data_IF_067251671086
#
_entry.id   IF_067251671086
#
_cell.length_a   1.000
_cell.length_b   1.000
_cell.length_c   1.000
_cell.angle_alpha   90.00
_cell.angle_beta   90.00
_cell.angle_gamma   90.00
#
_symmetry.space_group_name_H-M   'P 1'
#
loop_
_entity.id
_entity.type
_entity.pdbx_description
1 polymer ?
#
# COMPACT_ATOMS: atom_id res chain seq x y z
N UNK A 1 -11.38 16.54 -8.32
CA UNK A 1 -10.09 16.10 -6.97
C UNK A 1 -9.14 17.58 -7.49
N UNK A 2 -9.03 17.51 -8.80
CA UNK A 2 -7.75 18.61 -8.53
C UNK A 2 -8.01 20.05 -8.50
N UNK A 3 -9.43 20.62 -8.95
CA UNK A 3 -10.22 21.54 -8.25
C UNK A 3 -10.44 21.55 -7.06
N UNK A 4 -11.16 20.99 -6.55
CA UNK A 4 -11.31 20.69 -5.04
C UNK A 4 -9.80 21.27 -3.89
N UNK A 5 -9.08 20.27 -4.37
CA UNK A 5 -7.29 20.75 -3.74
C UNK A 5 -7.16 22.22 -4.02
N UNK A 6 -6.90 22.29 -5.47
CA UNK A 6 -6.14 23.74 -5.80
C UNK A 6 -7.24 25.31 -5.18
N UNK A 7 -8.44 24.74 -4.82
CA UNK A 7 -9.59 25.62 -4.47
C UNK A 7 -9.14 25.94 -2.88
N UNK A 8 -8.80 24.19 -2.18
CA UNK A 8 -8.59 24.81 -0.55
C UNK A 8 -7.39 25.34 -0.34
N UNK A 9 -6.30 25.07 -1.15
CA UNK A 9 -4.77 25.53 -1.62
C UNK A 9 -4.97 27.26 -1.68
N UNK A 10 -6.06 27.44 -2.25
CA UNK A 10 -5.90 28.95 -2.86
C UNK A 10 -6.53 29.66 -1.87
N UNK A 11 -7.48 29.37 -1.41
CA UNK A 11 -8.51 29.81 0.32
C UNK A 11 -7.31 29.93 1.51
N UNK A 12 -6.76 28.91 1.70
CA UNK A 12 -5.87 28.84 3.05
C UNK A 12 -4.24 28.32 2.31
N UNK A 13 -3.46 29.03 1.68
CA UNK A 13 -1.92 29.30 1.81
C UNK A 13 -1.50 28.60 3.03
N UNK A 14 -0.65 27.57 2.85
CA UNK A 14 0.08 27.07 3.67
C UNK A 14 1.56 27.07 3.25
N UNK A 15 2.85 27.04 4.33
CA UNK A 15 4.07 26.30 3.98
C UNK A 15 4.10 25.15 3.33
N UNK A 16 3.25 23.73 3.69
CA UNK A 16 3.38 22.80 3.70
C UNK A 16 1.59 22.07 3.55
N UNK A 17 1.03 21.00 3.18
CA UNK A 17 -0.11 20.64 3.21
C UNK A 17 -0.23 19.02 3.35
N UNK A 18 -1.19 18.42 4.39
CA UNK A 18 -1.47 16.95 4.64
C UNK A 18 -2.65 16.91 3.68
N UNK A 19 -2.80 15.58 3.66
CA UNK A 19 -3.85 15.37 2.81
C UNK A 19 -4.68 14.08 3.16
N UNK A 20 -5.49 13.90 3.92
CA UNK A 20 -6.27 12.43 4.21
C UNK A 20 -7.65 12.24 3.33
N UNK A 21 -7.69 10.76 2.47
CA UNK A 21 -8.68 9.95 1.71
C UNK A 21 -9.43 8.89 2.20
N UNK A 22 -10.40 9.32 3.10
CA UNK A 22 -11.46 8.53 3.87
C UNK A 22 -12.47 8.40 2.49
N UNK A 23 -12.12 6.66 2.16
CA UNK A 23 -13.36 6.29 1.51
C UNK A 23 -13.33 5.03 1.90
N UNK A 24 -13.86 3.98 0.70
CA UNK A 24 -13.70 2.84 0.11
C UNK A 24 -11.89 2.56 -0.81
N UNK A 25 -11.57 1.69 -0.79
CA UNK A 25 -9.89 1.46 -1.61
C UNK A 25 -9.77 -0.07 -2.02
N UNK A 26 -9.45 -0.26 -2.85
CA UNK A 26 -8.95 -1.72 -3.22
C UNK A 26 -6.70 -2.00 -3.82
N UNK A 27 -6.39 -0.77 -2.76
CA UNK A 27 -4.80 -0.77 -2.98
C UNK A 27 -4.87 -0.26 -4.51
N UNK A 28 -3.81 -1.43 -5.33
CA UNK A 28 -3.11 -0.73 -6.43
C UNK A 28 -4.46 -1.31 -7.75
N UNK A 29 -5.42 -2.05 -7.24
CA UNK A 29 -6.18 -2.84 -8.50
C UNK A 29 -6.72 -1.88 -9.18
N UNK A 30 -7.60 -2.55 -10.28
CA UNK A 30 -7.48 -1.96 -11.60
C UNK A 30 -9.32 -1.30 -10.99
N UNK A 31 -10.41 -0.44 -11.61
CA UNK A 31 -12.02 -1.13 -11.34
C UNK A 31 -12.52 -1.95 -11.80
N UNK A 32 -12.96 -3.06 -11.14
CA UNK A 32 -13.78 -3.83 -12.06
C UNK A 32 -15.48 -3.46 -10.84
N UNK A 33 -16.12 -3.99 -11.72
CA UNK A 33 -17.70 -3.66 -11.94
C UNK A 33 -17.90 -4.40 -10.30
N UNK A 34 -17.75 -3.72 -9.17
CA UNK A 34 -18.33 -4.38 -7.61
C UNK A 34 -17.15 -4.19 -7.18
N UNK A 35 -15.43 -3.56 -7.52
CA UNK A 35 -14.66 -3.56 -6.46
C UNK A 35 -13.59 -2.33 -7.08
N UNK A 36 -13.19 -1.40 -5.98
CA UNK A 36 -13.12 -0.29 -5.91
C UNK A 36 -11.55 0.34 -5.20
N UNK A 37 -11.40 0.88 -6.61
CA UNK A 37 -10.01 1.98 -6.35
C UNK A 37 -9.50 2.67 -5.29
N UNK A 38 -10.01 3.87 -4.98
CA UNK A 38 -10.33 4.77 -3.77
C UNK A 38 -11.22 6.11 -4.40
N UNK A 39 -11.75 6.25 -3.51
CA UNK A 39 -13.04 7.22 -3.22
C UNK A 39 -14.29 6.97 -4.87
N UNK A 40 -15.38 6.14 -3.75
CA UNK A 40 -16.58 5.77 -4.58
C UNK A 40 -17.51 7.32 -4.68
N UNK A 41 -17.63 7.16 -6.17
CA UNK A 41 -19.18 8.34 -6.09
C UNK A 41 -19.87 7.79 -7.21
N UNK A 42 -21.22 7.83 -6.68
CA UNK A 42 -22.26 6.90 -6.94
C UNK A 42 -22.90 5.63 -6.19
N UNK A 43 -23.89 5.01 -6.91
CA UNK A 43 -24.41 3.81 -6.57
C UNK A 43 -23.70 2.08 -6.49
N UNK A 44 -24.49 1.27 -5.83
CA UNK A 44 -23.77 0.43 -5.88
C UNK A 44 -23.38 -0.75 -7.25
N UNK A 45 -23.70 0.07 -8.51
CA UNK A 45 -23.87 -0.44 -9.52
C UNK A 45 -22.95 0.53 -10.77
N UNK A 46 -22.66 1.85 -10.03
CA UNK A 46 -22.11 2.07 -11.09
C UNK A 46 -21.64 3.73 -9.73
N UNK A 47 -20.04 3.38 -9.57
CA UNK A 47 -18.97 4.16 -9.27
C UNK A 47 -17.57 4.57 -10.20
N UNK A 48 -18.01 6.05 -10.28
CA UNK A 48 -16.28 6.42 -10.55
C UNK A 48 -15.49 6.05 -9.32
N UNK A 49 -14.39 5.77 -9.88
CA UNK A 49 -13.45 5.40 -8.69
C UNK A 49 -12.06 6.02 -9.04
N UNK A 50 -11.19 6.48 -8.42
CA UNK A 50 -9.78 7.24 -8.72
C UNK A 50 -8.79 6.04 -8.96
N UNK A 51 -8.28 5.58 -9.91
CA UNK A 51 -7.02 4.84 -10.32
C UNK A 51 -5.81 5.54 -9.18
N UNK A 52 -4.81 4.64 -9.08
CA UNK A 52 -3.79 4.80 -7.93
C UNK A 52 -2.90 6.10 -8.59
N UNK A 53 -2.22 5.49 -9.85
CA UNK A 53 -1.84 6.38 -10.90
C UNK A 53 -2.54 7.80 -11.40
N UNK A 54 -3.40 7.85 -11.49
CA UNK A 54 -4.46 9.15 -11.54
C UNK A 54 -4.34 10.09 -10.15
N UNK A 55 -4.81 9.54 -9.36
CA UNK A 55 -4.68 10.27 -8.10
C UNK A 55 -3.17 11.00 -7.76
N UNK A 56 -2.19 9.94 -7.84
CA UNK A 56 -0.64 9.99 -7.71
C UNK A 56 -0.34 11.78 -8.86
N UNK A 57 -1.31 11.57 -10.01
CA UNK A 57 -0.74 12.82 -11.36
C UNK A 57 -1.35 14.31 -10.39
N UNK A 58 -3.01 13.96 -10.26
CA UNK A 58 -3.28 15.04 -9.45
C UNK A 58 -2.75 15.66 -8.75
N UNK A 59 -2.25 14.89 -7.50
CA UNK A 59 -1.59 15.47 -6.26
C UNK A 59 -0.33 16.10 -6.76
N UNK A 60 0.56 15.67 -7.56
CA UNK A 60 1.49 16.42 -8.23
C UNK A 60 1.15 17.35 -8.96
N UNK A 61 0.22 17.54 -9.50
CA UNK A 61 0.05 18.61 -10.02
C UNK A 61 -1.00 20.08 -9.56
N UNK A 62 -1.14 19.50 -8.55
CA UNK A 62 -1.87 20.71 -7.44
C UNK A 62 -0.84 21.15 -6.43
N UNK A 63 0.33 19.73 -6.10
CA UNK A 63 1.56 20.28 -5.21
C UNK A 63 2.72 20.02 -5.20
N UNK A 64 3.44 20.29 -6.74
CA UNK A 64 4.77 20.35 -6.79
C UNK A 64 5.74 19.82 -5.81
N UNK A 65 5.52 20.42 -4.43
CA UNK A 65 6.46 20.35 -3.04
C UNK A 65 6.03 19.40 -2.66
N UNK A 66 5.38 18.23 -3.10
CA UNK A 66 4.65 16.97 -2.20
C UNK A 66 3.70 17.71 -0.95
N UNK A 67 3.06 17.01 -0.78
CA UNK A 67 2.07 16.71 0.52
C UNK A 67 3.14 16.27 1.50
N UNK A 68 3.13 16.62 2.88
CA UNK A 68 3.83 16.19 4.16
C UNK A 68 3.63 14.65 3.97
N UNK A 69 2.32 14.29 4.29
CA UNK A 69 1.91 13.44 4.11
C UNK A 69 0.68 12.49 3.39
N UNK A 70 0.44 11.76 3.28
CA UNK A 70 -1.02 11.07 2.60
C UNK A 70 -1.46 10.17 3.33
N UNK A 71 -2.03 9.91 4.05
CA UNK A 71 -3.29 9.38 4.78
C UNK A 71 -4.52 8.51 3.97
N UNK A 72 -4.25 7.52 3.85
CA UNK A 72 -5.19 6.58 3.32
C UNK A 72 -6.37 6.05 4.59
N UNK A 73 -7.34 6.28 5.07
CA UNK A 73 -8.34 5.71 5.99
C UNK A 73 -9.12 5.24 4.61
N UNK A 74 -8.66 4.20 4.07
CA UNK A 74 -8.95 3.46 2.89
C UNK A 74 -8.47 2.10 3.09
N UNK A 75 -9.23 1.05 2.73
CA UNK A 75 -9.02 -0.72 2.81
C UNK A 75 -7.80 -1.04 1.58
N UNK A 76 -6.45 -1.95 2.08
CA UNK A 76 -6.04 -2.16 1.30
C UNK A 76 -4.50 -1.42 0.47
N UNK A 77 -4.68 0.20 0.96
CA UNK A 77 -3.81 0.91 0.37
C UNK A 77 -2.05 0.49 1.28
N UNK A 78 -1.87 -0.15 1.77
CA UNK A 78 -0.93 -0.61 1.94
C UNK A 78 0.22 -1.54 1.37
N UNK A 79 0.57 -0.78 -0.03
CA UNK A 79 0.90 -1.79 -0.92
C UNK A 79 2.53 -1.01 -1.46
N UNK A 80 3.15 -1.88 -1.72
CA UNK A 80 4.53 -1.28 -2.12
C UNK A 80 4.47 -0.29 -4.08
N UNK A 81 2.98 -1.61 -4.64
CA UNK A 81 2.33 -0.16 -5.71
C UNK A 81 1.82 1.19 -5.49
N UNK A 82 0.66 1.23 -4.59
CA UNK A 82 0.16 2.46 -4.01
C UNK A 82 1.25 3.58 -3.46
N UNK A 83 2.28 2.98 -2.79
CA UNK A 83 3.25 3.78 -1.90
C UNK A 83 4.36 4.35 -3.41
N UNK A 84 4.79 3.84 -4.31
CA UNK A 84 5.60 3.98 -5.48
C UNK A 84 5.07 4.73 -6.18
N UNK A 85 3.51 4.77 -6.62
CA UNK A 85 2.90 6.20 -7.16
C UNK A 85 3.12 7.26 -6.70
N UNK A 86 2.67 7.46 -5.58
CA UNK A 86 2.80 8.33 -4.86
C UNK A 86 4.60 9.27 -4.15
N UNK A 87 5.69 8.23 -4.75
CA UNK A 87 6.76 8.53 -4.60
C UNK A 87 6.84 10.14 -4.56
N UNK A 88 6.31 10.77 -5.46
CA UNK A 88 6.51 12.10 -6.29
C UNK A 88 5.42 12.98 -5.67
N UNK A 89 4.75 12.22 -5.01
CA UNK A 89 3.27 13.23 -4.65
C UNK A 89 3.12 13.54 -3.40
N UNK A 90 3.81 12.38 -2.46
CA UNK A 90 4.27 12.79 -0.55
C UNK A 90 5.34 12.44 -0.36
N UNK A 91 5.83 12.91 1.09
CA UNK A 91 6.74 12.92 1.63
C UNK A 91 6.85 11.57 2.32
N UNK A 92 5.26 11.49 3.10
CA UNK A 92 5.13 9.84 3.99
C UNK A 92 3.86 9.33 2.95
N UNK A 93 3.46 7.94 3.58
CA UNK A 93 2.33 7.64 3.31
C UNK A 93 1.89 6.50 4.46
N UNK A 94 0.49 7.31 4.85
CA UNK A 94 0.20 6.13 6.24
C UNK A 94 -1.00 5.52 5.68
N UNK A 95 -0.63 3.87 5.43
CA UNK A 95 -2.22 3.13 4.83
C UNK A 95 -1.80 1.71 5.80
N UNK A 96 -3.44 0.92 5.30
CA UNK A 96 -3.36 -0.24 6.12
C UNK A 96 -3.36 -1.31 5.13
N UNK A 97 -2.30 -2.05 5.18
CA UNK A 97 -2.18 -3.19 3.64
C UNK A 97 -3.89 -4.46 3.99
N UNK A 98 -4.51 -4.33 4.86
CA UNK A 98 -5.79 -5.32 5.36
C UNK A 98 -7.11 -3.78 5.10
N UNK A 99 -7.94 -4.66 4.99
CA UNK A 99 -9.50 -3.39 5.48
C UNK A 99 -9.62 -2.56 6.67
N UNK A 100 -9.99 -1.84 6.58
CA UNK A 100 -9.95 -0.55 7.58
C UNK A 100 -10.95 -0.74 8.34
N UNK A 101 -11.41 -0.67 9.76
CA UNK A 101 -12.80 -0.71 10.16
C UNK A 101 -13.74 0.29 9.88
N UNK A 102 -14.80 0.31 9.83
CA UNK A 102 -15.85 1.01 9.58
C UNK A 102 -15.85 2.35 9.71
N UNK A 103 -15.01 2.58 10.92
CA UNK A 103 -15.39 3.64 12.08
C UNK A 103 -14.13 4.56 11.48
N UNK A 104 -13.12 4.14 11.04
CA UNK A 104 -11.77 4.91 10.57
C UNK A 104 -10.62 5.03 11.37
N UNK A 105 -9.63 6.42 10.89
CA UNK A 105 -8.86 6.32 12.33
C UNK A 105 -9.53 7.25 13.59
N UNK A 106 -9.01 6.89 14.31
CA UNK A 106 -9.35 7.57 15.31
C UNK A 106 -8.82 9.16 15.80
N UNK A 107 -9.65 9.81 14.90
CA UNK A 107 -9.22 11.49 14.87
C UNK A 107 -9.03 12.00 15.73
N UNK A 108 -9.81 12.08 16.75
CA UNK A 108 -10.04 12.80 17.71
C UNK A 108 -8.50 13.06 18.97
N UNK A 109 -8.05 12.25 18.47
CA UNK A 109 -6.41 11.02 19.12
C UNK A 109 -5.81 11.64 17.87
N UNK A 110 -5.55 11.42 16.93
CA UNK A 110 -5.16 11.27 15.76
C UNK A 110 -4.92 12.97 15.15
N UNK A 111 -5.92 13.79 14.89
CA UNK A 111 -5.82 15.02 14.33
C UNK A 111 -4.51 16.25 14.56
N UNK A 112 -4.37 16.25 16.52
CA UNK A 112 -3.26 17.43 16.86
C UNK A 112 -1.76 16.49 16.55
N UNK A 113 -1.77 15.19 16.31
CA UNK A 113 -0.61 15.34 15.66
C UNK A 113 0.05 15.65 14.28
N UNK A 114 -1.20 15.63 13.44
CA UNK A 114 -0.84 15.84 11.31
C UNK A 114 -1.18 17.47 11.19
N UNK A 115 -0.69 18.58 12.62
CA UNK A 115 -1.02 19.75 12.52
C UNK A 115 0.27 20.32 13.29
N UNK A 116 1.41 18.70 12.97
CA UNK A 116 2.61 19.83 13.95
C UNK A 116 3.77 19.65 12.75
N UNK A 117 4.63 20.33 13.02
CA UNK A 117 5.30 20.55 11.69
C UNK A 117 6.39 19.81 11.37
N UNK A 118 6.69 18.77 12.28
CA UNK A 118 7.77 17.74 11.73
C UNK A 118 7.00 15.88 12.13
N UNK A 119 5.96 16.22 10.96
CA UNK A 119 5.10 15.08 11.01
C UNK A 119 5.95 13.73 11.42
N UNK A 120 7.38 13.63 10.70
CA UNK A 120 7.95 12.36 10.76
C UNK A 120 8.02 11.63 11.86
N UNK A 121 8.12 12.60 13.17
CA UNK A 121 8.34 12.36 14.86
C UNK A 121 6.45 11.92 15.52
N UNK A 122 5.95 12.21 14.33
CA UNK A 122 5.00 12.05 15.00
C UNK A 122 3.81 10.41 14.15
N UNK A 123 4.73 10.14 12.72
CA UNK A 123 3.87 9.11 12.27
C UNK A 123 4.13 7.42 13.29
N UNK A 124 5.01 7.40 14.38
CA UNK A 124 4.60 6.41 14.95
C UNK A 124 3.48 6.41 15.94
N UNK A 125 3.38 7.77 16.73
CA UNK A 125 2.18 7.69 17.94
C UNK A 125 0.89 8.05 16.69
N UNK A 126 0.97 7.93 15.85
CA UNK A 126 -0.32 8.16 14.75
C UNK A 126 -0.96 6.72 14.41
N UNK A 127 0.62 6.39 14.14
CA UNK A 127 -0.09 3.93 13.80
C UNK A 127 0.04 3.91 15.07
N UNK A 128 0.22 4.14 15.74
CA UNK A 128 0.04 3.78 17.62
C UNK A 128 -1.63 3.62 17.62
N UNK A 129 -1.75 4.97 18.22
CA UNK A 129 -3.32 5.56 18.21
C UNK A 129 -4.22 4.73 17.39
N UNK A 130 -4.20 4.36 16.22
CA UNK A 130 -5.05 3.95 15.30
C UNK A 130 -4.87 1.76 15.80
N UNK A 131 -3.63 1.01 15.94
CA UNK A 131 -3.38 -0.06 16.19
C UNK A 131 -4.65 0.12 17.75
N UNK A 132 -3.98 0.82 19.05
CA UNK A 132 -4.35 0.81 20.13
C UNK A 132 -6.28 0.80 20.44
N UNK A 133 -6.60 1.96 19.18
CA UNK A 133 -8.22 2.25 19.23
C UNK A 133 -8.81 0.87 18.69
N UNK A 134 -8.18 -0.13 17.82
CA UNK A 134 -8.32 -1.03 17.50
C UNK A 134 -7.80 -2.36 17.83
N UNK A 135 -6.97 -2.92 18.87
CA UNK A 135 -6.74 -4.08 19.94
C UNK A 135 -7.86 -4.52 20.72
N UNK A 136 -8.49 -3.55 20.86
CA UNK A 136 -9.72 -3.78 21.41
C UNK A 136 -11.13 -3.64 21.34
N UNK A 137 -11.14 -3.51 20.07
CA UNK A 137 -12.50 -2.93 19.23
C UNK A 137 -12.87 -3.23 17.88
N UNK A 138 -11.64 -4.09 17.23
CA UNK A 138 -12.04 -4.77 15.91
C UNK A 138 -10.05 -5.85 15.10
N UNK A 139 -10.12 -4.93 14.32
CA UNK A 139 -8.40 -5.88 13.71
C UNK A 139 -8.00 -4.26 12.80
N UNK A 140 -6.63 -4.71 12.99
CA UNK A 140 -5.80 -3.38 11.83
C UNK A 140 -4.62 -3.59 11.41
N UNK A 141 -4.08 -3.27 10.88
CA UNK A 141 -2.96 -3.17 10.44
C UNK A 141 -2.82 -1.84 9.74
N UNK A 142 -1.07 -1.34 9.83
CA UNK A 142 -0.79 0.14 9.65
C UNK A 142 0.74 0.21 9.35
N UNK A 143 0.93 0.66 8.46
CA UNK A 143 2.58 1.26 8.26
C UNK A 143 3.01 2.94 7.88
N UNK A 144 3.73 3.72 8.09
CA UNK A 144 3.67 4.60 7.68
C UNK A 144 5.00 4.59 6.82
N UNK A 145 5.07 5.05 5.51
CA UNK A 145 6.26 4.83 4.84
C UNK A 145 6.58 5.97 4.16
N UNK A 146 8.02 6.41 4.57
CA UNK A 146 8.72 7.78 3.58
C UNK A 146 9.29 7.01 2.18
N UNK A 147 8.00 7.79 1.23
CA UNK A 147 7.47 7.70 -0.36
C UNK A 147 9.18 8.21 -1.10
N UNK A 148 10.08 8.90 -0.24
CA UNK A 148 11.77 9.00 -0.71
C UNK A 148 12.19 7.74 -1.17
N UNK A 149 12.31 7.08 -0.10
CA UNK A 149 12.96 6.06 0.12
C UNK A 149 12.59 4.80 -1.00
N UNK A 150 11.08 5.36 -1.90
CA UNK A 150 10.32 4.06 -2.87
C UNK A 150 11.54 3.37 -4.22
N UNK A 151 12.18 4.77 -4.39
CA UNK A 151 12.84 4.12 -5.13
C UNK A 151 14.64 3.44 -5.31
N UNK A 152 14.77 3.53 -4.11
CA UNK A 152 16.13 2.34 -3.51
C UNK A 152 15.51 1.32 -3.02
N UNK A 153 13.79 1.16 -2.31
CA UNK A 153 13.39 -0.12 -2.26
C UNK A 153 12.83 -0.90 -3.22
N UNK A 154 12.73 -0.27 -4.78
CA UNK A 154 12.31 -0.88 -5.76
C UNK A 154 13.65 -1.73 -6.17
N UNK A 155 14.41 -0.70 -6.29
CA UNK A 155 15.80 -1.15 -6.59
C UNK A 155 16.50 -2.27 -6.05
N UNK A 156 16.09 -2.40 -4.66
CA UNK A 156 16.27 -3.70 -4.19
C UNK A 156 15.87 -4.50 -4.24
N UNK A 157 14.82 -4.64 -4.16
CA UNK A 157 13.46 -5.69 -5.03
C UNK A 157 13.75 -6.19 -5.94
N UNK A 158 14.13 -5.25 -6.85
CA UNK A 158 14.59 -5.38 -8.40
C UNK A 158 15.57 -6.67 -8.43
N UNK A 159 17.15 -5.76 -7.28
CA UNK A 159 18.40 -6.54 -7.66
C UNK A 159 17.92 -7.71 -7.26
N UNK A 160 17.19 -8.23 -5.61
CA UNK A 160 16.88 -9.54 -5.30
C UNK A 160 15.85 -10.48 -6.42
N UNK A 161 15.16 -10.11 -7.28
CA UNK A 161 14.17 -10.81 -8.25
C UNK A 161 15.13 -11.09 -9.08
N UNK A 162 16.06 -10.50 -9.29
CA UNK A 162 16.70 -10.60 -10.76
C UNK A 162 17.91 -11.99 -10.58
N UNK A 163 18.58 -11.43 -8.92
CA UNK A 163 19.79 -12.39 -8.57
C UNK A 163 18.44 -14.03 -8.39
N UNK A 164 17.64 -13.92 -8.15
CA UNK A 164 16.70 -15.35 -7.78
C UNK A 164 16.06 -15.35 -8.71
N UNK A 165 15.73 -15.29 -10.08
CA UNK A 165 15.14 -15.99 -11.44
C UNK A 165 14.62 -17.77 -10.53
N UNK A 166 15.90 -17.96 -10.28
CA UNK A 166 15.51 -19.46 -10.52
C UNK A 166 14.44 -20.15 -9.24
N UNK A 167 14.47 -19.51 -8.52
CA UNK A 167 13.68 -19.87 -7.13
C UNK A 167 12.49 -18.78 -7.44
N UNK A 168 12.52 -18.05 -8.14
CA UNK A 168 11.26 -17.09 -8.64
C UNK A 168 10.26 -17.93 -9.62
N UNK A 169 10.98 -18.60 -10.08
CA UNK A 169 10.29 -20.44 -11.07
C UNK A 169 8.89 -20.76 -10.32
N UNK A 170 9.69 -21.46 -8.67
CA UNK A 170 9.14 -22.20 -8.14
C UNK A 170 8.34 -21.80 -6.54
N UNK A 171 8.13 -20.26 -6.87
CA UNK A 171 7.85 -19.31 -5.45
C UNK A 171 6.19 -20.02 -5.29
N UNK A 172 5.47 -21.07 -4.75
CA UNK A 172 4.15 -21.10 -3.47
C UNK A 172 4.22 -20.34 -3.19
N UNK A 173 2.79 -19.54 -3.58
CA UNK A 173 2.75 -18.10 -2.56
C UNK A 173 1.43 -18.53 -1.57
N UNK A 174 0.94 -19.83 -1.59
CA UNK A 174 0.06 -20.45 -0.66
C UNK A 174 0.66 -20.39 0.96
N UNK A 175 1.80 -20.42 1.32
CA UNK A 175 2.57 -20.23 2.35
C UNK A 175 2.49 -19.10 2.86
N UNK A 176 2.54 -17.92 1.69
CA UNK A 176 2.86 -16.45 2.25
C UNK A 176 1.39 -15.77 2.93
N UNK A 177 2.04 -14.73 3.89
CA UNK A 177 0.96 -14.12 4.29
C UNK A 177 -0.01 -13.15 3.72
N UNK A 178 -0.77 -13.68 2.92
CA UNK A 178 -1.71 -12.34 1.85
C UNK A 178 -2.60 -11.89 2.95
N UNK A 179 -3.03 -10.76 2.08
CA UNK A 179 -3.54 -9.71 2.64
C UNK A 179 -5.25 -9.46 2.28
N UNK A 180 -5.56 -10.19 1.27
CA UNK A 180 -7.18 -10.01 0.47
C UNK A 180 -7.80 -11.12 1.28
N UNK A 181 -7.91 -10.88 2.34
CA UNK A 181 -8.59 -11.91 3.76
C UNK A 181 -10.48 -11.84 3.54
N UNK A 182 -11.02 -10.47 3.77
CA UNK A 182 -12.28 -9.86 3.28
C UNK A 182 -12.76 -10.59 2.38
N UNK A 183 -12.79 -10.68 1.43
CA UNK A 183 -13.50 -11.25 0.07
C UNK A 183 -12.49 -12.10 -0.49
N UNK A 184 -12.58 -13.75 -1.13
CA UNK A 184 -12.36 -14.19 -2.17
C UNK A 184 -12.06 -13.33 -3.59
N UNK A 185 -12.89 -12.62 -3.65
CA UNK A 185 -12.28 -11.51 -5.11
C UNK A 185 -10.92 -10.79 -4.66
N UNK A 186 -10.57 -10.59 -3.60
CA UNK A 186 -9.43 -10.08 -3.12
C UNK A 186 -8.43 -11.19 -2.88
N UNK A 187 -8.79 -12.31 -2.71
CA UNK A 187 -7.25 -12.95 -2.53
C UNK A 187 -6.56 -13.25 -4.02
N UNK A 188 -4.96 -12.90 -3.33
CA UNK A 188 -4.05 -13.28 -3.71
C UNK A 188 -3.55 -11.31 -4.68
N UNK A 189 -4.13 -10.42 -3.85
CA UNK A 189 -4.05 -9.00 -4.78
C UNK A 189 -2.62 -8.54 -3.81
N UNK A 190 -2.18 -8.80 -2.35
CA UNK A 190 -1.01 -8.58 -1.89
C UNK A 190 -0.36 -9.53 -1.03
N UNK A 191 0.47 -9.93 -0.62
CA UNK A 191 1.51 -10.76 0.13
C UNK A 191 2.47 -9.89 0.95
N UNK A 192 2.86 -10.57 2.04
CA UNK A 192 3.99 -9.59 2.49
C UNK A 192 5.61 -9.35 2.24
N UNK A 193 5.86 -8.76 1.84
CA UNK A 193 7.40 -8.21 1.33
C UNK A 193 8.36 -8.90 1.27
N UNK A 194 8.37 -8.80 2.63
CA UNK A 194 9.90 -9.35 3.25
C UNK A 194 9.82 -10.76 3.40
N UNK A 195 8.58 -11.15 3.90
CA UNK A 195 8.47 -13.17 3.38
C UNK A 195 8.02 -13.41 2.29
N UNK A 196 8.32 -13.00 1.54
CA UNK A 196 8.62 -13.22 -0.22
C UNK A 196 10.14 -13.10 -1.01
N UNK A 197 10.54 -11.95 -0.28
CA UNK A 197 11.99 -11.97 -0.05
C UNK A 197 12.63 -12.74 0.28
N UNK A 198 12.43 -13.40 0.97
CA UNK A 198 12.98 -14.54 2.22
C UNK A 198 12.65 -15.35 1.63
N UNK A 199 11.79 -16.08 0.94
CA UNK A 199 11.82 -16.86 0.48
C UNK A 199 12.20 -16.98 -0.86
N UNK A 200 12.93 -16.57 -1.70
CA UNK A 200 13.26 -16.22 -2.72
C UNK A 200 14.79 -16.16 -2.13
N UNK A 201 15.20 -16.09 -1.02
CA UNK A 201 16.33 -16.05 -1.15
C UNK A 201 16.67 -17.33 -0.09
N UNK A 202 16.25 -18.25 0.02
CA UNK A 202 16.05 -18.99 0.92
C UNK A 202 16.15 -19.26 2.33
N UNK A 203 14.94 -18.15 2.63
CA UNK A 203 14.82 -18.11 3.83
C UNK A 203 15.29 -17.12 5.09
N UNK A 204 16.09 -15.76 4.28
CA UNK A 204 16.46 -14.96 4.82
C UNK A 204 17.17 -13.85 3.42
N UNK A 205 16.33 -12.61 3.39
CA UNK A 205 16.33 -11.39 2.76
C UNK A 205 18.19 -10.87 3.02
N UNK A 206 18.82 -10.38 1.83
CA UNK A 206 19.86 -10.14 1.75
C UNK A 206 19.75 -8.61 2.75
N UNK A 207 20.82 -8.24 3.37
CA UNK A 207 21.18 -7.47 4.49
C UNK A 207 20.58 -6.10 3.45
N UNK A 208 21.35 -5.58 2.32
CA UNK A 208 21.09 -4.52 1.37
C UNK A 208 19.62 -3.98 1.25
N UNK A 209 19.02 -5.36 1.01
CA UNK A 209 17.32 -5.46 1.49
C UNK A 209 16.75 -4.28 2.80
N UNK A 210 17.47 -5.35 3.26
CA UNK A 210 16.45 -5.31 4.87
C UNK A 210 17.14 -3.84 5.42
N UNK A 211 18.07 -3.22 5.48
CA UNK A 211 18.41 -1.86 5.66
C UNK A 211 17.35 -1.14 4.56
N UNK A 212 17.42 -1.18 3.61
CA UNK A 212 16.70 -0.73 2.43
C UNK A 212 14.89 -0.51 3.12
N UNK A 213 14.80 -1.56 3.37
CA UNK A 213 12.97 -1.53 3.90
C UNK A 213 13.02 -1.27 5.01
N UNK A 214 13.73 -1.18 6.22
CA UNK A 214 13.92 -0.14 7.24
C UNK A 214 13.79 0.92 7.25
N UNK A 215 14.40 1.62 5.67
CA UNK A 215 14.47 3.13 6.00
C UNK A 215 13.37 3.55 5.31
N UNK A 216 12.55 2.42 4.49
CA UNK A 216 11.24 2.78 3.95
C UNK A 216 9.78 2.55 4.52
N UNK A 217 10.04 1.65 5.80
CA UNK A 217 9.12 1.63 6.68
C UNK A 217 9.02 1.69 7.91
N UNK A 218 8.99 3.38 7.98
CA UNK A 218 9.67 3.73 9.29
C UNK A 218 8.66 3.44 10.11
N UNK A 219 7.40 3.03 10.46
CA UNK A 219 6.72 2.29 11.27
C UNK A 219 6.17 1.19 10.51
N UNK A 220 5.68 0.72 11.73
CA UNK A 220 4.44 -0.50 11.49
C UNK A 220 3.62 -1.34 12.88
N UNK A 221 2.56 -1.55 12.44
CA UNK A 221 1.60 -2.04 13.54
C UNK A 221 1.06 -3.01 13.19
N UNK A 222 0.02 -3.70 13.83
CA UNK A 222 -1.10 -5.06 13.62
C UNK A 222 -1.56 -5.26 14.96
N UNK A 223 -3.02 -5.40 15.02
CA UNK A 223 -3.64 -5.27 16.05
C UNK A 223 -3.24 -7.27 16.07
N UNK A 224 -2.77 -7.65 17.23
CA UNK A 224 -2.62 -9.02 17.92
C UNK A 224 -3.76 -10.17 18.03
N UNK A 225 -4.88 -9.04 18.37
CA UNK A 225 -5.97 -10.42 18.94
C UNK A 225 -7.68 -9.64 18.08
N UNK A 226 -7.45 -10.22 16.86
CA UNK A 226 -8.48 -9.24 16.64
C UNK A 226 -9.80 -10.26 16.76
N UNK A 227 -10.77 -9.11 16.81
CA UNK A 227 -12.27 -9.85 16.93
C UNK A 227 -12.43 -10.94 15.84
N UNK A 228 -12.07 -11.20 14.62
CA UNK A 228 -12.25 -12.38 13.72
C UNK A 228 -10.94 -12.66 13.27
N UNK A 229 -11.17 -14.19 13.67
CA UNK A 229 -9.89 -14.71 13.06
C UNK A 229 -9.40 -14.53 11.42
N UNK A 230 -10.15 -14.37 10.34
CA UNK A 230 -10.19 -13.54 9.69
C UNK A 230 -8.87 -12.92 9.19
N UNK A 231 -9.10 -11.90 10.17
CA UNK A 231 -7.93 -10.82 10.24
C UNK A 231 -6.66 -11.12 10.87
N UNK A 232 -6.16 -12.49 11.33
CA UNK A 232 -5.46 -12.39 12.67
C UNK A 232 -4.27 -12.14 11.45
N UNK A 233 -3.17 -11.82 11.55
CA UNK A 233 -1.69 -11.61 11.34
C UNK A 233 -0.66 -12.19 11.94
N UNK A 234 0.13 -13.02 11.34
CA UNK A 234 1.48 -13.73 11.59
C UNK A 234 2.54 -12.89 11.68
N UNK A 235 2.59 -12.09 12.83
CA UNK A 235 3.38 -11.20 13.19
C UNK A 235 5.32 -11.45 12.89
N UNK A 236 5.40 -12.57 12.62
CA UNK A 236 6.67 -12.87 12.15
C UNK A 236 7.39 -12.86 10.87
N UNK A 237 5.82 -12.82 10.31
CA UNK A 237 5.71 -12.27 8.82
C UNK A 237 5.02 -10.92 8.33
N UNK A 238 5.22 -9.99 9.34
CA UNK A 238 4.20 -8.83 9.00
C UNK A 238 5.87 -7.81 8.90
N UNK A 239 5.79 -7.27 7.30
CA UNK A 239 6.85 -6.14 7.29
C UNK A 239 6.00 -4.71 7.24
N UNK A 240 4.82 -4.84 7.29
CA UNK A 240 4.26 -3.40 7.11
C UNK A 240 3.63 -3.18 6.04
N UNK A 241 4.33 -3.95 4.78
CA UNK A 241 4.08 -3.49 3.24
C UNK A 241 3.73 -4.83 2.46
N UNK A 242 2.70 -4.67 1.87
CA UNK A 242 2.34 -5.63 0.84
C UNK A 242 2.43 -5.40 -0.14
N UNK A 243 2.74 -6.66 -1.45
CA UNK A 243 3.06 -6.67 -2.61
C UNK A 243 2.60 -7.76 -3.32
N UNK A 244 1.91 -7.31 -4.66
CA UNK A 244 1.82 -7.64 -5.66
C UNK A 244 2.45 -9.19 -5.69
N UNK A 245 2.26 -10.83 -6.08
CA UNK A 245 3.47 -11.53 -6.54
C UNK A 245 2.15 -11.88 -8.18
N UNK A 246 2.81 -11.52 -9.14
CA UNK A 246 1.69 -12.02 -10.39
C UNK A 246 1.77 -13.57 -10.11
N UNK A 247 0.49 -13.70 -10.96
CA UNK A 247 -0.17 -15.13 -10.87
C UNK A 247 -0.07 -15.71 -11.93
N UNK A 248 0.29 -17.09 -12.49
CA UNK A 248 0.12 -17.80 -13.63
C UNK A 248 -1.03 -18.25 -14.07
N UNK A 249 -2.42 -18.29 -12.83
CA UNK A 249 -3.03 -18.76 -13.23
C UNK A 249 -4.29 -18.08 -14.39
N UNK A 250 -4.94 -18.80 -14.97
CA UNK A 250 -5.42 -17.96 -16.58
C UNK A 250 -6.84 -17.65 -16.23
N UNK A 251 -7.51 -17.15 -14.62
CA UNK A 251 -8.58 -17.18 -14.41
C UNK A 251 -8.67 -15.69 -14.66
N UNK A 252 -9.88 -15.71 -15.37
CA UNK A 252 -10.28 -13.45 -15.67
C UNK A 252 -9.91 -12.55 -15.05
N UNK A 253 -9.91 -12.79 -13.55
CA UNK A 253 -9.49 -12.25 -12.57
C UNK A 253 -8.27 -11.70 -12.13
N UNK A 254 -6.94 -13.24 -12.42
CA UNK A 254 -5.77 -12.79 -12.56
C UNK A 254 -4.94 -11.96 -13.83
N UNK A 255 -5.86 -12.50 -15.02
CA UNK A 255 -5.26 -12.01 -16.22
C UNK A 255 -5.40 -10.41 -16.29
N UNK A 256 -6.62 -10.38 -15.86
CA UNK A 256 -7.18 -8.83 -15.32
C UNK A 256 -6.03 -8.14 -14.65
N UNK A 257 -6.10 -8.42 -13.89
CA UNK A 257 -4.73 -7.97 -12.80
C UNK A 257 -3.64 -7.71 -12.96
N UNK A 258 -3.06 -8.93 -13.57
CA UNK A 258 -1.68 -8.73 -14.46
C UNK A 258 -1.76 -7.57 -15.41
N UNK A 259 -2.28 -7.56 -16.56
CA UNK A 259 -2.62 -6.72 -17.55
C UNK A 259 -2.61 -5.61 -17.11
N UNK A 260 -3.02 -4.89 -16.22
CA UNK A 260 -3.36 -3.70 -15.48
C UNK A 260 -2.30 -3.66 -14.97
N UNK A 261 -1.32 -4.44 -14.01
CA UNK A 261 -0.09 -4.36 -13.27
C UNK A 261 0.63 -4.15 -14.37
N UNK A 262 1.20 -4.68 -15.36
CA UNK A 262 1.91 -4.30 -16.78
C UNK A 262 1.69 -2.93 -17.39
N UNK A 263 0.54 -2.38 -17.45
CA UNK A 263 -0.01 -1.48 -18.76
C UNK A 263 0.19 -0.01 -17.70
N UNK A 264 0.10 -0.21 -16.64
CA UNK A 264 -0.63 1.33 -15.65
C UNK A 264 0.03 1.44 -14.23
N UNK A 265 0.62 -0.16 -13.77
CA UNK A 265 1.43 0.06 -12.33
C UNK A 265 3.10 0.63 -12.75
N UNK A 266 3.60 1.82 -12.10
CA UNK A 266 4.92 1.83 -12.07
C UNK A 266 5.77 1.09 -11.39
N UNK A 267 5.22 0.53 -9.97
CA UNK A 267 5.99 -0.68 -9.77
C UNK A 267 6.55 -1.59 -10.49
N UNK A 268 5.75 -1.91 -11.23
CA UNK A 268 5.84 -3.26 -12.30
C UNK A 268 7.36 -2.79 -12.86
N UNK A 269 7.94 -1.61 -13.40
CA UNK A 269 8.68 -0.96 -14.27
C UNK A 269 9.61 -1.29 -13.35
N UNK A 270 9.57 -0.91 -12.29
CA UNK A 270 10.61 -0.44 -11.49
C UNK A 270 11.57 -1.70 -10.44
N UNK A 271 10.52 -2.63 -10.28
CA UNK A 271 11.26 -3.92 -9.27
C UNK A 271 11.38 -4.90 -9.55
N UNK A 272 11.76 -5.16 -10.96
CA UNK A 272 12.35 -6.15 -11.54
C UNK A 272 11.23 -7.33 -12.64
N UNK A 273 9.76 -6.96 -12.01
CA UNK A 273 8.51 -8.08 -12.43
C UNK A 273 8.86 -7.83 -14.32
N UNK A 274 9.08 -6.32 -14.64
CA UNK A 274 8.53 -7.00 -15.96
C UNK A 274 10.53 -7.14 -16.82
N UNK A 275 11.28 -7.38 -16.18
CA UNK A 275 12.87 -7.99 -16.84
C UNK A 275 12.41 -10.08 -17.00
N UNK A 276 11.51 -10.32 -15.66
CA UNK A 276 11.00 -11.46 -15.43
C UNK A 276 9.38 -12.02 -16.09
N UNK A 277 9.31 -11.07 -16.99
CA UNK A 277 7.98 -11.22 -17.02
C UNK A 277 7.76 -12.68 -18.09
N UNK A 278 8.51 -13.25 -18.57
CA UNK A 278 8.83 -15.27 -19.14
C UNK A 278 8.96 -16.10 -18.26
N UNK A 279 9.28 -15.46 -16.47
CA UNK A 279 8.64 -16.27 -15.61
C UNK A 279 7.60 -16.18 -15.16
N UNK A 280 6.50 -15.47 -15.18
CA UNK A 280 5.28 -15.97 -14.47
C UNK A 280 4.12 -14.66 -15.52
N UNK A 281 4.13 -14.51 -16.88
CA UNK A 281 3.80 -14.17 -17.47
C UNK A 281 3.03 -15.69 -18.34
N UNK A 282 2.08 -15.72 -18.89
CA UNK A 282 1.60 -16.70 -20.18
C UNK A 282 1.44 -15.70 -21.56
#
# INVERSE_FOLDING_TARGET
MQTVIGDMMSAYPSESYGIIFGSHGSGWLPTITGTRSIGQDGGRYSSDTALIPELAEVLRTVNPQKFDFVLFDACMMGCAEVYYELKDAARYCIASVLDIPAAGFPYASVMPYLYENAIKDYLGPICKDYIDYYNYNGWGTISAVDCNQMEGLAEAVRSVILSNQDSLKNVDTADLQQYGKGSSNFKGYAYDMLQFIEKLCGGMAPDDFTQQLKKTVVYTGYTHDPTSSLYRIDGDNYSGMGMYIPNSFTTPKYLLWNNYFKSSIAWYHASGWAETESIWGN
#
